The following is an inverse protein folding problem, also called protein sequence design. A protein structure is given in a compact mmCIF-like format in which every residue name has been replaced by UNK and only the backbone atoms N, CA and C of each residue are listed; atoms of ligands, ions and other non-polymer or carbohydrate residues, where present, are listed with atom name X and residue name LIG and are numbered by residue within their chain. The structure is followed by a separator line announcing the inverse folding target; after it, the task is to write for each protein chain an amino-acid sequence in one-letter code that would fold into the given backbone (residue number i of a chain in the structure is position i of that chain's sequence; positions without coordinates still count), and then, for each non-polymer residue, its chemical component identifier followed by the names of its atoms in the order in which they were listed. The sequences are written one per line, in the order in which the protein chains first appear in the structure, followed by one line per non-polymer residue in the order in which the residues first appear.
data_IF_421289661174
#
_entry.id   IF_421289661174
#
_cell.length_a   1.000
_cell.length_b   1.000
_cell.length_c   1.000
_cell.angle_alpha   90.00
_cell.angle_beta   90.00
_cell.angle_gamma   90.00
#
_symmetry.space_group_name_H-M   'P 1'
#
loop_
_entity.id
_entity.type
_entity.pdbx_description
1 polymer ?
#
# COMPACT_ATOMS: atom_id res chain seq x y z
N UNK A 1 15.02 -6.91 -3.82
CA UNK A 1 13.51 -6.44 -3.31
C UNK A 1 13.40 -5.91 -5.06
N UNK A 2 14.26 -5.21 -6.15
CA UNK A 2 13.48 -4.83 -7.44
C UNK A 2 12.28 -5.39 -7.93
N UNK A 3 12.10 -6.81 -8.04
CA UNK A 3 11.04 -7.43 -8.99
C UNK A 3 9.95 -7.29 -8.14
N UNK A 4 9.41 -7.37 -6.77
CA UNK A 4 8.49 -7.24 -6.62
C UNK A 4 7.82 -5.56 -6.50
N UNK A 5 8.66 -4.30 -5.91
CA UNK A 5 7.50 -3.30 -6.19
C UNK A 5 6.95 -2.66 -7.63
N UNK A 6 8.07 -3.25 -8.67
CA UNK A 6 7.13 -2.89 -10.26
C UNK A 6 6.16 -4.18 -10.50
N UNK A 7 6.44 -5.15 -9.88
CA UNK A 7 5.04 -6.00 -10.22
C UNK A 7 3.65 -5.74 -9.65
N UNK A 8 3.97 -4.98 -8.10
CA UNK A 8 2.82 -4.99 -7.49
C UNK A 8 2.16 -3.34 -7.89
N UNK A 9 3.01 -1.97 -8.86
CA UNK A 9 2.48 -1.31 -9.15
C UNK A 9 1.69 -1.74 -10.68
N UNK A 10 2.27 -2.53 -11.59
CA UNK A 10 1.96 -3.05 -12.15
C UNK A 10 -0.38 -3.60 -11.94
N UNK A 11 -0.09 -4.27 -10.81
CA UNK A 11 -1.67 -4.87 -10.33
C UNK A 11 -2.69 -3.75 -9.91
N UNK A 12 -1.85 -2.56 -9.40
CA UNK A 12 -3.08 -1.81 -8.71
C UNK A 12 -3.30 -0.76 -9.82
N UNK A 13 -2.80 -0.17 -11.21
CA UNK A 13 -3.04 0.50 -12.22
C UNK A 13 -4.42 0.57 -12.47
N UNK A 14 -4.62 -0.59 -12.99
CA UNK A 14 -6.00 -1.10 -13.30
C UNK A 14 -7.35 -0.74 -13.13
N UNK A 15 -6.97 -0.72 -11.28
CA UNK A 15 -7.96 -0.46 -9.98
C UNK A 15 -7.72 1.11 -9.66
N UNK A 16 -7.29 1.92 -10.56
CA UNK A 16 -6.90 3.57 -10.56
C UNK A 16 -5.74 3.67 -8.82
N UNK A 17 -5.01 2.88 -8.95
CA UNK A 17 -4.26 3.13 -7.73
C UNK A 17 -3.22 3.64 -8.10
N UNK A 18 -2.42 4.73 -7.03
CA UNK A 18 -1.44 5.70 -7.05
C UNK A 18 -0.25 5.34 -6.27
N UNK A 19 0.62 5.90 -6.42
CA UNK A 19 1.76 5.81 -5.38
C UNK A 19 1.62 7.03 -4.19
N UNK A 20 1.64 7.01 -3.00
CA UNK A 20 1.54 8.31 -2.26
C UNK A 20 2.76 8.51 -1.63
N UNK A 21 3.47 7.25 -0.88
CA UNK A 21 4.95 6.79 -0.10
C UNK A 21 5.50 5.55 -0.52
N UNK A 22 6.41 5.54 -0.94
CA UNK A 22 7.25 4.23 -1.28
C UNK A 22 8.56 4.48 -0.37
N UNK A 23 8.57 3.91 0.47
CA UNK A 23 9.93 3.62 0.75
C UNK A 23 10.30 4.32 1.35
N UNK A 24 9.91 5.36 1.69
CA UNK A 24 10.76 7.28 2.39
C UNK A 24 11.52 6.92 3.35
N UNK A 25 11.95 7.73 3.63
CA UNK A 25 12.65 8.05 5.52
C UNK A 25 11.68 8.15 6.24
N UNK A 26 11.56 7.26 6.80
CA UNK A 26 10.30 7.42 8.27
C UNK A 26 10.91 7.91 9.51
N UNK A 27 10.60 8.66 10.03
CA UNK A 27 11.10 9.37 11.08
C UNK A 27 9.70 8.62 12.14
N UNK A 28 9.71 8.24 13.01
CA UNK A 28 9.18 8.08 14.00
C UNK A 28 8.66 9.04 14.65
N UNK A 29 7.78 10.00 15.28
CA UNK A 29 7.61 10.91 16.20
C UNK A 29 7.20 10.22 17.83
N UNK A 30 5.77 9.49 17.27
CA UNK A 30 5.73 8.63 18.88
C UNK A 30 6.00 7.47 18.92
N UNK A 31 6.34 6.43 19.27
CA UNK A 31 6.20 5.10 19.10
C UNK A 31 7.44 4.72 18.09
N UNK A 32 7.53 3.38 18.21
CA UNK A 32 8.04 2.49 16.74
C UNK A 32 7.46 2.16 16.04
N UNK A 33 7.84 3.05 14.61
CA UNK A 33 7.68 2.82 13.28
C UNK A 33 8.24 1.60 12.69
N UNK A 34 7.80 1.40 11.53
CA UNK A 34 8.40 0.10 11.29
C UNK A 34 9.71 0.12 10.52
N UNK A 35 10.72 -1.20 11.23
CA UNK A 35 11.51 -1.36 11.10
C UNK A 35 12.05 -1.06 9.24
N UNK A 36 11.24 -1.17 8.55
CA UNK A 36 11.03 -1.27 7.02
C UNK A 36 10.66 -0.13 6.24
N UNK A 37 10.21 -0.41 4.88
CA UNK A 37 9.54 0.74 4.37
C UNK A 37 7.97 0.39 4.67
N UNK A 38 7.37 2.13 4.51
CA UNK A 38 6.20 2.34 4.34
C UNK A 38 6.18 2.19 2.65
N UNK A 39 5.06 2.45 2.52
CA UNK A 39 4.01 1.97 1.35
C UNK A 39 2.57 2.67 1.43
N UNK A 40 2.26 3.56 0.93
CA UNK A 40 0.91 4.26 0.46
C UNK A 40 0.50 4.41 -0.77
N UNK A 41 -0.54 3.64 -0.87
CA UNK A 41 -1.41 3.66 -2.40
C UNK A 41 -2.44 4.15 -1.87
N UNK A 42 -3.17 5.49 -2.43
CA UNK A 42 -3.93 6.05 -2.99
C UNK A 42 -5.36 5.57 -3.96
N UNK A 43 -6.67 5.09 -3.99
CA UNK A 43 -7.48 4.76 -4.46
C UNK A 43 -8.63 5.24 -4.69
N UNK A 44 -9.43 5.77 -5.53
CA UNK A 44 -10.81 6.67 -5.31
C UNK A 44 -11.87 6.44 -4.90
N UNK A 45 -11.84 5.03 -4.53
CA UNK A 45 -12.74 4.28 -3.87
C UNK A 45 -11.68 2.81 -2.48
N UNK A 46 -12.88 2.96 -1.34
CA UNK A 46 -12.38 1.87 -0.83
C UNK A 46 -12.67 0.66 -1.50
N UNK A 47 -13.51 0.26 -1.97
CA UNK A 47 -14.20 -1.02 -2.52
C UNK A 47 -13.30 -1.25 -3.73
N UNK A 48 -12.60 0.02 -4.53
CA UNK A 48 -11.27 -0.38 -5.76
C UNK A 48 -9.90 -0.94 -4.93
N UNK A 49 -9.81 -0.14 -4.04
CA UNK A 49 -8.89 -0.95 -2.56
C UNK A 49 -8.67 -2.41 -2.66
N UNK A 50 -9.93 -2.58 -1.97
CA UNK A 50 -10.61 -3.90 -1.99
C UNK A 50 -10.15 -4.65 -3.30
N UNK A 51 -11.26 -4.17 -3.89
CA UNK A 51 -10.98 -5.32 -5.31
C UNK A 51 -9.82 -5.29 -6.05
N UNK A 52 -8.86 -4.73 -5.75
CA UNK A 52 -6.95 -4.85 -5.81
C UNK A 52 -6.78 -5.40 -4.80
N UNK A 53 -6.81 -5.92 -3.65
CA UNK A 53 -6.23 -6.38 -2.58
C UNK A 53 -6.84 -7.59 -2.81
N UNK A 54 -7.89 -8.33 -3.01
CA UNK A 54 -8.65 -9.32 -3.66
C UNK A 54 -8.23 -10.01 -5.30
N UNK A 55 -7.64 -9.54 -5.88
CA UNK A 55 -7.49 -10.07 -7.27
C UNK A 55 -6.38 -10.71 -7.65
N UNK A 56 -6.39 -11.42 -7.94
CA UNK A 56 -5.54 -12.62 -8.96
C UNK A 56 -4.00 -12.26 -9.08
N UNK A 57 -4.16 -11.10 -9.23
CA UNK A 57 -2.92 -10.49 -9.86
C UNK A 57 -1.79 -9.90 -7.96
N UNK A 58 -2.18 -9.42 -7.39
CA UNK A 58 -1.76 -9.33 -5.98
C UNK A 58 -2.21 -10.47 -4.89
N UNK A 59 -2.74 -11.47 -5.20
CA UNK A 59 -2.64 -12.29 -4.42
C UNK A 59 -1.62 -13.26 -4.61
N UNK A 60 -1.53 -13.16 -5.55
CA UNK A 60 0.10 -14.26 -6.30
C UNK A 60 1.56 -13.68 -5.87
N UNK A 61 1.38 -12.04 -5.49
CA UNK A 61 2.35 -11.39 -4.85
C UNK A 61 2.57 -11.55 -3.49
N UNK A 62 1.48 -11.89 -2.81
CA UNK A 62 1.53 -11.92 -1.38
C UNK A 62 2.44 -12.66 -0.75
N UNK A 63 2.64 -13.72 -1.20
CA UNK A 63 3.68 -14.88 -0.84
C UNK A 63 5.16 -14.21 -0.59
N UNK A 64 5.57 -13.81 -1.52
CA UNK A 64 6.66 -13.11 -1.71
C UNK A 64 6.68 -12.24 -0.37
N UNK A 65 6.29 -11.86 -0.54
CA UNK A 65 5.86 -10.59 0.71
C UNK A 65 5.76 -11.19 2.70
N UNK A 66 5.18 -12.17 2.48
CA UNK A 66 4.88 -12.89 3.72
C UNK A 66 6.86 -13.59 3.80
N UNK A 67 6.96 -14.39 2.77
CA UNK A 67 8.45 -14.48 2.88
C UNK A 67 9.54 -14.06 3.46
N UNK A 68 9.88 -12.19 2.76
CA UNK A 68 10.82 -11.44 2.26
C UNK A 68 10.38 -10.81 4.16
N UNK A 69 8.89 -9.94 4.74
CA UNK A 69 8.61 -9.62 6.02
C UNK A 69 7.41 -9.55 6.65
N UNK A 70 7.15 -10.04 7.95
CA UNK A 70 6.07 -9.73 9.01
C UNK A 70 5.85 -8.25 8.70
N UNK A 71 4.70 -7.78 7.95
CA UNK A 71 4.55 -6.81 7.23
C UNK A 71 2.97 -6.50 7.54
N UNK A 72 2.31 -4.90 8.18
CA UNK A 72 1.22 -4.76 8.28
C UNK A 72 0.94 -4.02 7.13
N UNK A 73 -0.44 -4.62 7.14
CA UNK A 73 -1.41 -4.22 5.34
C UNK A 73 -2.78 -3.77 6.14
N UNK A 74 -3.10 -2.73 5.46
CA UNK A 74 -4.53 -1.79 6.36
C UNK A 74 -5.01 -1.33 5.19
N UNK A 75 -6.55 -1.22 4.72
CA UNK A 75 -7.62 -0.43 4.14
C UNK A 75 -7.72 0.87 5.17
N UNK A 76 -7.78 1.58 4.50
CA UNK A 76 -8.21 2.70 5.22
C UNK A 76 -8.97 3.34 5.00
N UNK A 77 -10.00 3.77 5.30
CA UNK A 77 -11.16 4.80 4.62
C UNK A 77 -10.73 5.97 4.69
N UNK A 78 -10.50 6.70 3.63
CA UNK A 78 -10.25 8.42 3.69
C UNK A 78 -11.26 9.24 4.33
N UNK A 79 -10.99 10.23 5.03
CA UNK A 79 -12.34 11.19 5.56
C UNK A 79 -12.52 12.02 4.23
N UNK A 80 -13.46 12.60 3.84
CA UNK A 80 -13.46 13.77 2.75
C UNK A 80 -13.01 14.80 3.61
N UNK A 81 -11.77 14.85 2.69
CA UNK A 81 -10.81 16.73 3.07
C UNK A 81 -11.99 17.85 3.12
N UNK A 82 -12.39 18.44 4.07
CA UNK A 82 -12.62 19.42 4.10
C UNK A 82 -11.93 21.04 4.12
N UNK A 83 -12.03 21.08 2.91
CA UNK A 83 -10.42 22.43 3.30
C UNK A 83 -11.17 23.30 4.36
N UNK A 84 -10.63 23.51 5.71
CA UNK A 84 -10.63 24.65 6.30
C UNK A 84 -10.81 24.45 7.95
N UNK A 85 -10.50 23.53 8.55
CA UNK A 85 -10.10 23.24 10.13
C UNK A 85 -8.92 23.66 10.49
#
# INVERSE_FOLDING_TARGET
MKPYSAQVESTFLPFGGRYIVRGGKIRGLEGDGPNGGMVVIEFDSKEKAQAWYDSPAYRKLMPIRHQSATSRVYIVEGTVIQPGH
#
